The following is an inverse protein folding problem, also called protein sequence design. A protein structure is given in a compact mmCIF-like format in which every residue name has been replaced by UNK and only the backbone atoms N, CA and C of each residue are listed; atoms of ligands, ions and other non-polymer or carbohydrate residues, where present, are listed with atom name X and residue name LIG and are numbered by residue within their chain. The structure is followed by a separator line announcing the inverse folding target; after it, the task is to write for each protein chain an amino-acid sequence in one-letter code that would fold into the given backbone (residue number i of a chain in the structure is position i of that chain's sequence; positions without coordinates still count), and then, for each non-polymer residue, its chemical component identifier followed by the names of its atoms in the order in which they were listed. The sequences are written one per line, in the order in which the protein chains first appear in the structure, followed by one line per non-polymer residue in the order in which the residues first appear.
data_IF_856638371406
#
_entry.id   IF_856638371406
#
_cell.length_a   1.000
_cell.length_b   1.000
_cell.length_c   1.000
_cell.angle_alpha   90.00
_cell.angle_beta   90.00
_cell.angle_gamma   90.00
#
_symmetry.space_group_name_H-M   'P 1'
#
loop_
_entity.id
_entity.type
_entity.pdbx_description
1 polymer ?
#
# COMPACT_ATOMS: atom_id res chain seq x y z
N UNK A 1 9.17 -26.44 1.66
CA UNK A 1 8.75 -27.60 3.00
C UNK A 1 8.55 -26.98 4.31
N UNK A 2 7.37 -27.33 4.66
CA UNK A 2 7.11 -27.01 5.95
C UNK A 2 6.63 -28.15 6.95
N UNK A 3 7.04 -28.12 8.38
CA UNK A 3 7.24 -29.05 9.29
C UNK A 3 6.61 -28.45 10.74
N UNK A 4 5.99 -28.77 11.42
CA UNK A 4 4.90 -28.15 12.54
C UNK A 4 4.61 -26.63 12.55
N UNK A 5 3.85 -26.50 11.70
CA UNK A 5 3.43 -25.15 11.00
C UNK A 5 4.62 -23.88 10.58
N UNK A 6 5.93 -24.45 10.78
CA UNK A 6 6.85 -23.46 10.62
C UNK A 6 7.62 -23.75 9.09
N UNK A 7 8.52 -23.09 8.20
CA UNK A 7 9.10 -23.66 6.72
C UNK A 7 10.40 -23.59 7.35
N UNK A 8 10.66 -24.74 6.89
CA UNK A 8 12.46 -25.36 7.10
C UNK A 8 13.14 -25.19 5.85
N UNK A 9 12.73 -24.74 4.60
CA UNK A 9 13.60 -24.90 3.47
C UNK A 9 12.53 -24.61 2.41
N UNK A 10 13.41 -23.37 1.68
CA UNK A 10 13.07 -23.34 0.00
C UNK A 10 13.67 -24.24 -1.04
N UNK A 11 12.88 -24.90 -1.83
CA UNK A 11 13.54 -25.53 -2.76
C UNK A 11 12.65 -25.08 -4.46
N UNK A 12 13.34 -25.13 -5.35
CA UNK A 12 13.15 -25.13 -6.87
C UNK A 12 11.68 -25.72 -7.26
N UNK A 13 10.57 -25.50 -7.64
CA UNK A 13 9.24 -25.86 -8.27
C UNK A 13 9.49 -25.88 -9.76
N UNK A 14 9.16 -26.69 -11.08
CA UNK A 14 8.84 -26.86 -12.03
C UNK A 14 8.63 -25.61 -12.43
N UNK A 15 8.71 -24.29 -12.47
CA UNK A 15 7.67 -23.59 -13.12
C UNK A 15 8.12 -23.60 -14.22
N UNK A 16 7.08 -22.53 -15.06
CA UNK A 16 7.59 -22.10 -16.42
C UNK A 16 8.89 -21.42 -17.10
N UNK A 17 9.13 -20.32 -16.08
CA UNK A 17 10.20 -19.53 -16.13
C UNK A 17 11.37 -20.32 -15.60
N UNK A 18 11.43 -20.87 -14.80
CA UNK A 18 12.48 -21.25 -13.26
C UNK A 18 12.88 -22.39 -13.86
N UNK A 19 11.83 -23.29 -14.28
CA UNK A 19 12.41 -24.80 -14.78
C UNK A 19 13.15 -25.67 -13.51
N UNK A 20 13.15 -25.44 -12.25
CA UNK A 20 13.67 -26.11 -11.04
C UNK A 20 14.64 -25.69 -10.77
N UNK A 21 14.85 -24.33 -11.08
CA UNK A 21 16.25 -23.88 -10.38
C UNK A 21 15.38 -22.34 -9.73
N UNK A 22 16.23 -21.81 -8.52
CA UNK A 22 16.33 -20.27 -8.05
C UNK A 22 17.63 -19.71 -8.04
N UNK A 23 17.78 -18.95 -8.04
CA UNK A 23 19.09 -17.86 -7.70
C UNK A 23 19.00 -18.06 -6.07
N UNK A 24 20.12 -17.21 -4.92
CA UNK A 24 20.29 -17.11 -4.05
C UNK A 24 18.96 -16.72 -3.28
N UNK A 25 18.36 -15.40 -3.45
CA UNK A 25 17.49 -15.00 -3.14
C UNK A 25 16.37 -16.32 -2.70
N UNK A 26 15.98 -16.78 -4.11
CA UNK A 26 15.05 -17.65 -3.97
C UNK A 26 15.27 -18.76 -2.78
N UNK A 27 16.47 -19.36 -2.83
CA UNK A 27 16.78 -20.33 -1.74
C UNK A 27 16.97 -20.07 -0.32
N UNK A 28 17.52 -18.78 -0.42
CA UNK A 28 17.67 -18.41 1.16
C UNK A 28 16.79 -17.14 1.95
N UNK A 29 16.10 -16.65 0.72
CA UNK A 29 15.42 -15.72 1.10
C UNK A 29 13.98 -15.54 1.89
N UNK A 30 13.91 -16.56 2.40
CA UNK A 30 12.33 -17.33 3.25
C UNK A 30 12.20 -16.95 4.76
N UNK A 31 13.57 -16.48 5.32
CA UNK A 31 13.75 -16.92 7.13
C UNK A 31 13.21 -15.44 7.10
N UNK A 32 13.38 -14.90 6.81
CA UNK A 32 12.87 -13.16 7.59
C UNK A 32 11.29 -13.35 7.85
N UNK A 33 10.59 -14.20 7.38
CA UNK A 33 9.22 -14.52 8.16
C UNK A 33 9.31 -15.21 9.28
N UNK A 34 10.42 -15.50 9.95
CA UNK A 34 10.10 -16.08 11.11
C UNK A 34 10.11 -15.14 12.55
N UNK A 35 10.79 -14.16 11.76
CA UNK A 35 10.72 -12.34 12.75
C UNK A 35 12.28 -12.47 13.42
N UNK A 36 13.32 -12.57 12.46
CA UNK A 36 14.93 -12.95 12.73
C UNK A 36 15.59 -11.39 13.48
N UNK A 37 14.69 -10.02 13.75
CA UNK A 37 15.36 -9.09 14.19
C UNK A 37 16.62 -8.79 13.86
N UNK A 38 17.20 -9.21 12.56
CA UNK A 38 18.66 -9.15 12.06
C UNK A 38 18.75 -7.62 11.50
N UNK A 39 17.95 -7.27 11.25
CA UNK A 39 17.69 -5.55 10.67
C UNK A 39 16.54 -5.17 11.49
N UNK A 40 15.36 -5.34 11.17
CA UNK A 40 14.20 -4.85 11.98
C UNK A 40 13.15 -6.10 12.24
N UNK A 41 12.22 -5.90 13.49
CA UNK A 41 11.35 -6.61 13.83
C UNK A 41 10.49 -6.08 13.06
N UNK A 42 9.55 -8.02 12.83
CA UNK A 42 8.09 -7.71 12.26
C UNK A 42 7.02 -7.01 12.79
N UNK A 43 6.20 -6.15 11.90
CA UNK A 43 5.29 -5.50 12.38
C UNK A 43 4.04 -6.85 12.81
N UNK A 44 3.86 -6.74 14.43
CA UNK A 44 2.77 -7.20 15.32
C UNK A 44 1.63 -6.60 15.49
N UNK A 45 1.30 -5.45 15.51
CA UNK A 45 -0.06 -4.95 15.65
C UNK A 45 0.10 -3.75 14.79
N UNK A 46 -1.06 -3.55 14.65
CA UNK A 46 -1.25 -1.92 13.80
C UNK A 46 -1.23 -0.83 15.11
N UNK A 47 -0.63 0.14 13.85
CA UNK A 47 -0.49 1.58 14.85
C UNK A 47 -0.65 2.82 14.48
N UNK A 48 -0.57 3.70 15.06
CA UNK A 48 -1.30 4.71 15.08
C UNK A 48 -0.55 6.03 15.55
N UNK A 49 -0.27 6.81 14.94
CA UNK A 49 0.43 7.97 15.17
C UNK A 49 -0.06 9.63 14.89
N UNK A 50 -0.84 9.63 16.70
CA UNK A 50 -2.10 10.66 16.72
C UNK A 50 -1.50 12.13 16.49
N UNK A 51 -0.03 12.67 16.68
CA UNK A 51 0.23 13.68 16.40
C UNK A 51 1.71 13.93 15.52
N UNK A 52 1.62 14.82 14.78
CA UNK A 52 2.97 14.91 13.48
C UNK A 52 3.62 15.12 14.43
N UNK A 53 5.13 14.25 14.43
CA UNK A 53 5.89 13.77 15.50
C UNK A 53 6.09 13.20 16.34
N UNK A 54 4.57 12.69 16.44
CA UNK A 54 5.01 11.86 17.88
C UNK A 54 4.78 10.35 17.56
N UNK A 55 4.91 9.58 18.73
CA UNK A 55 5.15 7.93 18.64
C UNK A 55 3.96 7.36 17.91
N UNK A 56 4.52 6.02 17.36
CA UNK A 56 3.36 5.45 16.67
C UNK A 56 3.48 4.36 18.19
N UNK A 57 2.03 4.10 17.92
CA UNK A 57 1.08 3.68 19.44
C UNK A 57 0.53 2.57 18.98
N UNK A 58 0.72 1.45 19.04
CA UNK A 58 -0.41 -0.07 19.04
C UNK A 58 -1.31 0.29 19.48
N UNK A 59 -2.45 -0.30 18.49
CA UNK A 59 -3.46 0.34 18.66
C UNK A 59 -4.38 -1.30 18.28
N UNK A 60 -5.76 -1.35 18.86
CA UNK A 60 -6.76 -2.53 18.01
C UNK A 60 -6.84 -2.41 16.39
N UNK A 61 -7.33 -3.68 16.21
CA UNK A 61 -7.59 -3.56 14.72
C UNK A 61 -9.05 -2.61 13.98
N UNK A 62 -10.38 -2.94 14.50
CA UNK A 62 -11.11 -2.11 15.14
C UNK A 62 -10.64 -0.83 14.84
N UNK A 63 -9.70 0.05 15.90
CA UNK A 63 -9.61 1.45 16.14
C UNK A 63 -8.66 1.60 15.04
N UNK A 64 -7.83 0.61 14.11
CA UNK A 64 -6.97 0.53 12.89
C UNK A 64 -8.04 0.98 11.54
N UNK A 65 -8.68 0.35 11.38
CA UNK A 65 -9.71 0.17 10.38
C UNK A 65 -10.48 1.37 10.28
N UNK A 66 -11.61 1.58 11.59
CA UNK A 66 -12.37 2.80 11.27
C UNK A 66 -11.19 3.88 11.26
N UNK A 67 -10.71 4.33 12.05
CA UNK A 67 -9.46 5.75 12.13
C UNK A 67 -9.21 5.61 10.65
N UNK A 68 -8.47 4.53 9.57
CA UNK A 68 -8.51 4.75 8.00
C UNK A 68 -9.84 5.06 7.52
N UNK A 69 -10.91 4.06 7.66
CA UNK A 69 -12.04 4.18 6.98
C UNK A 69 -12.92 5.83 7.20
N UNK A 70 -12.38 6.74 8.31
CA UNK A 70 -13.15 7.83 8.38
C UNK A 70 -12.13 8.77 7.78
N UNK A 71 -10.69 8.61 7.85
CA UNK A 71 -9.90 9.75 7.29
C UNK A 71 -10.22 9.87 5.93
N UNK A 72 -10.32 8.73 5.27
CA UNK A 72 -10.28 8.09 3.80
C UNK A 72 -11.89 8.81 3.42
N UNK A 73 -12.68 8.72 4.23
CA UNK A 73 -14.05 9.48 3.95
C UNK A 73 -14.13 10.88 3.87
N UNK A 74 -13.50 10.99 5.02
CA UNK A 74 -13.55 12.90 5.26
C UNK A 74 -12.55 13.51 3.80
N UNK A 75 -11.54 12.86 3.95
CA UNK A 75 -11.00 13.37 2.37
C UNK A 75 -11.86 12.83 1.18
N UNK A 76 -12.11 12.04 1.11
CA UNK A 76 -12.88 12.04 -0.42
C UNK A 76 -13.70 13.30 -0.81
N UNK A 77 -14.84 13.30 0.57
CA UNK A 77 -15.45 14.36 0.71
C UNK A 77 -15.12 15.87 0.55
N UNK A 78 -14.08 16.32 1.03
CA UNK A 78 -13.91 17.37 1.01
C UNK A 78 -12.69 17.65 -0.50
N UNK A 79 -12.06 16.68 -1.11
CA UNK A 79 -11.24 16.52 -2.37
C UNK A 79 -12.74 17.06 -3.57
N UNK A 80 -13.62 16.39 -3.35
CA UNK A 80 -14.81 15.71 -4.76
C UNK A 80 -15.54 17.51 -4.82
N UNK A 81 -15.46 18.03 -3.60
CA UNK A 81 -15.99 19.39 -3.23
C UNK A 81 -15.15 20.00 -4.44
N UNK A 82 -13.95 19.96 -4.58
CA UNK A 82 -12.78 20.87 -5.29
C UNK A 82 -13.25 20.59 -6.89
N UNK A 83 -13.30 19.30 -7.31
CA UNK A 83 -13.41 18.97 -8.21
C UNK A 83 -15.34 19.83 -9.10
N UNK A 84 -15.80 19.82 -8.06
CA UNK A 84 -17.21 20.46 -8.55
C UNK A 84 -17.31 21.90 -8.80
N UNK A 85 -16.38 22.59 -8.66
CA UNK A 85 -15.98 24.02 -9.10
C UNK A 85 -15.34 24.37 -9.43
N UNK A 86 -14.95 23.16 -10.79
CA UNK A 86 -14.08 23.32 -11.62
C UNK A 86 -14.99 23.14 -13.00
N UNK A 87 -16.35 24.00 -13.07
CA UNK A 87 -16.60 24.26 -14.33
C UNK A 87 -15.76 24.70 -15.24
N UNK A 88 -15.61 23.99 -16.59
CA UNK A 88 -14.86 24.52 -17.30
C UNK A 88 -15.45 25.72 -18.05
N UNK A 89 -14.92 26.45 -18.03
CA UNK A 89 -14.95 28.13 -19.03
C UNK A 89 -16.00 27.84 -19.97
N UNK A 90 -16.69 28.44 -20.22
CA UNK A 90 -17.51 28.17 -21.56
C UNK A 90 -16.61 28.90 -22.99
N UNK A 91 -16.40 27.80 -23.86
CA UNK A 91 -15.63 28.25 -24.40
C UNK A 91 -16.10 29.15 -25.48
N UNK A 92 -15.63 30.72 -25.43
CA UNK A 92 -15.95 31.32 -26.43
C UNK A 92 -15.29 31.70 -27.83
N UNK A 93 -16.33 31.00 -28.37
CA UNK A 93 -16.14 30.68 -29.90
C UNK A 93 -16.07 32.46 -30.69
N UNK A 94 -14.73 32.61 -30.90
CA UNK A 94 -14.63 33.85 -31.70
C UNK A 94 -15.22 34.11 -32.84
N UNK A 95 -16.17 34.72 -33.16
CA UNK A 95 -16.48 35.19 -34.39
C UNK A 95 -15.87 35.82 -35.17
N UNK A 96 -15.63 35.07 -36.51
CA UNK A 96 -15.08 35.21 -37.59
C UNK A 96 -16.37 36.20 -38.41
N UNK A 97 -15.57 37.60 -38.43
CA UNK A 97 -15.79 38.70 -39.18
C UNK A 97 -15.73 38.71 -40.50
N UNK A 98 -16.57 38.38 -41.65
CA UNK A 98 -16.66 38.36 -42.91
C UNK A 98 -15.90 39.58 -43.35
N UNK A 99 -14.45 39.15 -44.00
CA UNK A 99 -13.67 39.87 -45.03
C UNK A 99 -14.40 40.08 -46.43
N UNK A 100 -14.75 41.38 -46.64
CA UNK A 100 -15.18 42.43 -48.09
C UNK A 100 -14.19 41.46 -48.94
#
# INVERSE_FOLDING_TARGET
MVDNGKIVRAEAAQGKTNQGTLCLKGYYGWDFINDTQILTPRLKTPMIRRQRGGKLESVSWDEALNYVAERLSAIKAKSTVRMQSRQPAPLAVPEMKPTM
#
